data_IF_286440619243
#
_entry.id   IF_286440619243
#
_cell.length_a   1.000
_cell.length_b   1.000
_cell.length_c   1.000
_cell.angle_alpha   90.00
_cell.angle_beta   90.00
_cell.angle_gamma   90.00
#
_symmetry.space_group_name_H-M   'P 1'
#
loop_
_entity.id
_entity.type
_entity.pdbx_description
1 polymer ?
#
# COMPACT_ATOMS: atom_id res chain seq x y z
N UNK A 1 -21.61 -15.14 -2.86
CA UNK A 1 -20.66 -14.51 -2.07
C UNK A 1 -19.68 -15.66 -0.92
N UNK A 2 -20.00 -16.65 -0.77
CA UNK A 2 -19.08 -17.71 -0.12
C UNK A 2 -17.55 -17.82 -1.21
N UNK A 3 -18.08 -17.96 -2.16
CA UNK A 3 -16.81 -18.51 -2.74
C UNK A 3 -15.56 -17.59 -2.67
N UNK A 4 -15.68 -16.26 -2.25
CA UNK A 4 -14.55 -15.81 -1.91
C UNK A 4 -13.60 -15.78 -0.48
N UNK A 5 -14.56 -16.29 0.40
CA UNK A 5 -14.31 -16.81 1.73
C UNK A 5 -13.33 -18.06 1.72
N UNK A 6 -13.40 -19.13 0.91
CA UNK A 6 -12.79 -20.47 0.71
C UNK A 6 -11.55 -20.66 1.31
N UNK A 7 -10.39 -19.91 0.93
CA UNK A 7 -9.06 -19.69 1.70
C UNK A 7 -9.71 -19.71 3.51
N UNK A 8 -10.35 -19.54 4.06
CA UNK A 8 -10.90 -19.15 5.43
C UNK A 8 -11.38 -20.61 6.20
N UNK A 9 -11.63 -21.52 4.93
CA UNK A 9 -12.42 -22.66 5.35
C UNK A 9 -11.36 -24.04 5.58
N UNK A 10 -12.00 -25.43 5.75
CA UNK A 10 -11.43 -26.66 5.51
C UNK A 10 -10.41 -26.78 4.61
N UNK A 11 -9.63 -27.81 4.77
CA UNK A 11 -8.15 -28.03 3.77
C UNK A 11 -8.97 -28.19 2.46
N UNK A 12 -10.24 -29.62 2.04
CA UNK A 12 -11.03 -29.75 1.05
C UNK A 12 -11.04 -28.85 0.10
N UNK A 13 -11.73 -27.37 0.98
CA UNK A 13 -12.02 -26.67 0.54
C UNK A 13 -10.70 -25.74 -0.21
N UNK A 14 -9.78 -25.49 0.52
CA UNK A 14 -8.33 -24.55 0.30
C UNK A 14 -7.97 -25.72 -1.41
N UNK A 15 -8.01 -27.13 -0.96
CA UNK A 15 -7.74 -27.70 -1.88
C UNK A 15 -8.01 -27.66 -3.50
N UNK A 16 -9.46 -27.09 -3.75
CA UNK A 16 -9.68 -27.11 -5.01
C UNK A 16 -9.82 -25.72 -5.42
N UNK A 17 -9.00 -24.53 -4.62
CA UNK A 17 -8.72 -23.14 -5.01
C UNK A 17 -7.61 -23.51 -5.52
N UNK A 18 -6.37 -24.22 -4.45
CA UNK A 18 -5.11 -24.51 -5.11
C UNK A 18 -5.03 -25.39 -6.40
N UNK A 19 -5.99 -26.31 -6.76
CA UNK A 19 -6.25 -26.97 -8.10
C UNK A 19 -6.51 -25.94 -9.10
N UNK A 20 -7.01 -25.05 -8.86
CA UNK A 20 -7.27 -23.78 -9.98
C UNK A 20 -6.46 -22.95 -10.30
N UNK A 21 -5.91 -22.55 -8.95
CA UNK A 21 -4.66 -21.33 -9.36
C UNK A 21 -3.62 -21.99 -9.83
N UNK A 22 -2.98 -23.35 -9.67
CA UNK A 22 -2.50 -24.17 -10.25
C UNK A 22 -2.71 -24.59 -11.65
N UNK A 23 -3.92 -24.45 -12.37
CA UNK A 23 -4.51 -24.81 -13.47
C UNK A 23 -4.49 -23.42 -13.85
N UNK A 24 -4.60 -22.36 -13.35
CA UNK A 24 -4.36 -20.95 -14.11
C UNK A 24 -3.11 -20.46 -14.37
N UNK A 25 -2.03 -20.72 -13.16
CA UNK A 25 -1.05 -20.15 -13.12
C UNK A 25 0.45 -20.86 -13.51
N UNK A 26 0.00 -22.26 -13.74
CA UNK A 26 1.23 -23.11 -14.17
C UNK A 26 1.88 -23.53 -12.88
N UNK A 27 1.59 -23.43 -12.27
CA UNK A 27 3.02 -23.70 -11.12
C UNK A 27 1.85 -24.46 -9.71
N UNK A 28 2.29 -25.69 -9.23
CA UNK A 28 1.99 -26.62 -8.20
C UNK A 28 2.49 -26.41 -6.60
N UNK A 29 3.12 -24.69 -6.48
CA UNK A 29 3.59 -24.38 -5.42
C UNK A 29 2.32 -24.22 -4.36
N UNK A 30 2.34 -25.17 -3.16
CA UNK A 30 1.30 -24.91 -2.51
C UNK A 30 1.60 -24.03 -1.36
N UNK A 31 1.12 -22.44 -0.85
CA UNK A 31 1.91 -21.42 0.27
C UNK A 31 1.90 -22.37 0.98
N UNK A 32 2.87 -21.85 2.07
CA UNK A 32 3.41 -22.06 3.36
C UNK A 32 2.49 -22.19 4.32
N UNK A 33 1.60 -22.41 5.07
CA UNK A 33 0.75 -21.89 5.89
C UNK A 33 0.89 -20.53 6.53
N UNK A 34 2.09 -19.83 7.35
CA UNK A 34 2.72 -18.62 7.71
C UNK A 34 2.67 -17.65 7.12
N UNK A 35 3.10 -18.13 5.47
CA UNK A 35 2.88 -17.11 4.44
C UNK A 35 1.60 -16.64 4.41
N UNK A 36 0.46 -17.45 4.33
CA UNK A 36 -0.88 -17.47 3.89
C UNK A 36 -1.56 -16.71 5.07
N UNK A 37 -0.83 -17.08 6.49
CA UNK A 37 -1.21 -15.89 7.78
C UNK A 37 -1.00 -14.55 7.38
N UNK A 38 0.00 -14.40 7.14
CA UNK A 38 1.19 -13.04 6.95
C UNK A 38 -0.06 -12.36 6.20
N UNK A 39 0.08 -13.12 5.01
CA UNK A 39 -0.71 -11.94 3.59
C UNK A 39 -2.37 -12.12 4.22
N UNK A 40 -2.89 -12.95 4.65
CA UNK A 40 -4.43 -12.63 5.27
C UNK A 40 -4.41 -11.40 6.21
N UNK A 41 -3.46 -10.86 7.39
CA UNK A 41 -2.92 -9.77 8.33
C UNK A 41 -3.19 -8.79 7.25
N UNK A 42 -1.92 -9.36 6.22
CA UNK A 42 -1.73 -7.58 5.39
C UNK A 42 -3.11 -7.12 4.53
N UNK A 43 -3.75 -8.30 4.18
CA UNK A 43 -5.15 -7.60 3.22
C UNK A 43 -6.10 -7.31 4.13
N UNK A 44 -5.91 -7.89 5.79
CA UNK A 44 -7.02 -7.64 6.80
C UNK A 44 -7.03 -6.12 7.35
N UNK A 45 -5.70 -6.25 8.04
CA UNK A 45 -4.91 -4.52 8.69
C UNK A 45 -3.81 -4.29 8.53
N UNK A 46 -3.48 -3.99 7.39
CA UNK A 46 -2.22 -3.43 6.78
C UNK A 46 -1.44 -2.29 7.71
N UNK A 47 -1.89 -1.72 8.24
CA UNK A 47 -1.65 -0.91 9.22
C UNK A 47 -0.96 -1.19 10.10
N UNK A 48 -1.44 -2.48 10.64
CA UNK A 48 -0.62 -3.29 11.96
C UNK A 48 0.53 -3.63 11.94
N UNK A 49 0.55 -4.27 10.29
CA UNK A 49 1.52 -5.35 10.01
C UNK A 49 2.97 -3.77 9.16
N UNK A 50 2.42 -2.84 8.67
CA UNK A 50 3.56 -2.01 8.63
C UNK A 50 3.79 -1.46 9.78
N UNK A 51 3.31 -0.93 10.62
CA UNK A 51 3.65 -0.44 11.61
C UNK A 51 4.43 -1.43 12.46
N UNK A 52 5.05 -2.77 12.48
CA UNK A 52 6.24 -3.95 13.04
C UNK A 52 7.20 -3.19 11.39
N UNK A 53 7.22 -3.55 10.64
CA UNK A 53 8.02 -3.60 9.51
C UNK A 53 8.75 -1.94 9.64
N UNK A 54 8.07 -1.06 9.85
CA UNK A 54 8.56 0.67 9.70
C UNK A 54 9.42 0.67 11.40
N UNK A 55 9.14 -0.28 12.47
CA UNK A 55 9.97 0.04 13.85
C UNK A 55 11.21 -0.93 13.65
N UNK A 56 11.08 -1.56 12.40
CA UNK A 56 12.39 -2.78 12.73
C UNK A 56 13.37 -1.73 11.25
N UNK A 57 12.87 -1.32 10.32
CA UNK A 57 13.51 -0.85 8.82
C UNK A 57 13.92 -0.12 9.05
N UNK A 58 12.87 1.44 9.71
CA UNK A 58 12.72 2.60 8.89
C UNK A 58 13.93 3.75 10.56
N UNK A 59 15.11 3.94 9.61
CA UNK A 59 16.03 4.99 10.79
C UNK A 59 15.89 6.32 11.00
N UNK A 60 14.16 6.97 10.37
CA UNK A 60 13.62 7.96 10.84
C UNK A 60 14.67 8.93 8.96
N UNK A 61 15.83 8.53 8.57
CA UNK A 61 16.04 9.25 7.29
C UNK A 61 15.63 8.87 6.06
N UNK A 62 15.27 7.58 6.20
CA UNK A 62 14.96 6.96 4.63
C UNK A 62 13.75 8.61 4.48
N UNK A 63 12.40 8.42 5.37
CA UNK A 63 11.55 9.30 4.67
C UNK A 63 12.20 10.18 4.03
N UNK A 64 12.58 11.69 4.60
CA UNK A 64 12.95 12.97 4.20
C UNK A 64 13.91 12.73 3.09
N UNK A 65 14.93 11.99 2.76
CA UNK A 65 15.88 11.28 2.04
C UNK A 65 15.23 11.19 0.72
N UNK A 66 13.93 10.16 0.92
CA UNK A 66 13.16 9.36 -0.51
C UNK A 66 12.20 11.16 -0.83
N UNK A 67 12.05 11.59 0.32
CA UNK A 67 10.78 12.87 -0.12
C UNK A 67 11.50 14.22 -0.75
N UNK A 68 13.13 13.96 -0.60
CA UNK A 68 14.09 15.08 -1.47
C UNK A 68 14.62 14.90 -2.57
N UNK A 69 14.75 13.03 -3.21
CA UNK A 69 14.93 12.59 -4.37
C UNK A 69 13.51 12.67 -5.10
N UNK A 70 12.56 12.77 -4.59
CA UNK A 70 11.06 12.89 -5.42
C UNK A 70 11.26 14.16 -5.87
N UNK A 71 11.32 15.27 -4.63
CA UNK A 71 11.71 16.53 -5.68
C UNK A 71 12.61 17.15 -6.38
N UNK A 72 13.70 16.19 -6.60
CA UNK A 72 14.54 16.09 -7.74
C UNK A 72 14.33 15.98 -8.85
N UNK A 73 13.65 14.52 -9.03
CA UNK A 73 12.65 14.19 -9.90
C UNK A 73 11.56 15.24 -10.32
N UNK A 74 11.19 15.79 -9.74
CA UNK A 74 9.85 16.38 -10.24
C UNK A 74 10.80 17.89 -11.24
N UNK A 75 11.68 17.95 -10.61
CA UNK A 75 13.10 19.81 -11.10
C UNK A 75 13.03 19.23 -12.09
N UNK A 76 13.78 18.00 -12.30
CA UNK A 76 14.58 17.52 -13.73
C UNK A 76 13.63 16.84 -14.49
N UNK A 77 12.34 16.48 -14.15
CA UNK A 77 11.12 16.35 -15.17
C UNK A 77 10.93 18.06 -15.95
N UNK A 78 10.47 18.85 -15.36
CA UNK A 78 10.37 19.93 -15.70
C UNK A 78 11.24 20.85 -16.51
N UNK A 79 12.83 20.49 -15.86
CA UNK A 79 13.70 21.14 -17.00
C UNK A 79 14.21 20.35 -18.37
N UNK A 80 13.71 19.15 -18.18
CA UNK A 80 13.57 18.18 -19.34
C UNK A 80 12.28 19.14 -20.61
N UNK A 81 11.37 19.39 -19.54
CA UNK A 81 9.98 19.45 -20.57
C UNK A 81 10.22 20.59 -21.39
N UNK A 82 11.19 21.55 -21.33
CA UNK A 82 11.43 22.81 -22.08
C UNK A 82 12.41 22.58 -22.79
N UNK A 83 12.71 20.93 -22.86
CA UNK A 83 13.70 21.07 -24.14
C UNK A 83 12.62 20.22 -25.41
N UNK A 84 11.26 19.66 -24.93
CA UNK A 84 10.59 19.02 -25.73
C UNK A 84 9.98 19.75 -26.90
N UNK A 85 10.53 19.98 -28.30
CA UNK A 85 9.90 20.80 -29.32
C UNK A 85 8.61 20.60 -29.69
N UNK A 86 8.22 19.34 -29.29
CA UNK A 86 7.00 18.64 -30.08
C UNK A 86 5.57 18.85 -29.08
N UNK A 87 6.09 19.72 -27.76
CA UNK A 87 4.79 20.19 -27.00
C UNK A 87 4.66 21.47 -27.12
N UNK A 88 3.69 22.22 -27.54
CA UNK A 88 3.48 23.38 -27.59
C UNK A 88 3.52 24.57 -26.59
N UNK A 89 3.91 25.87 -26.26
CA UNK A 89 4.04 26.21 -24.66
C UNK A 89 3.03 26.64 -23.84
N UNK A 90 1.23 26.13 -24.86
CA UNK A 90 -0.03 26.32 -23.64
C UNK A 90 0.26 25.14 -23.04
N UNK A 91 -0.13 23.92 -23.94
CA UNK A 91 0.41 22.23 -23.21
C UNK A 91 1.57 22.12 -22.34
N UNK A 92 2.67 23.23 -22.20
CA UNK A 92 3.80 22.97 -21.46
C UNK A 92 3.53 23.50 -19.88
N UNK A 93 2.98 24.59 -20.67
CA UNK A 93 2.43 25.72 -18.81
C UNK A 93 1.39 24.41 -18.20
N UNK A 94 0.25 23.75 -18.60
CA UNK A 94 -0.28 22.43 -18.09
C UNK A 94 0.06 21.59 -17.95
N UNK A 95 1.05 21.13 -17.84
CA UNK A 95 1.87 19.80 -17.27
C UNK A 95 2.65 20.19 -16.61
N UNK A 96 3.20 21.95 -16.40
CA UNK A 96 3.85 22.73 -15.02
C UNK A 96 3.33 22.61 -14.09
N UNK A 97 1.76 23.09 -14.01
CA UNK A 97 1.01 22.99 -13.27
C UNK A 97 -0.08 21.98 -12.96
N UNK A 98 0.36 20.81 -13.49
CA UNK A 98 0.21 19.52 -13.00
C UNK A 98 1.06 18.94 -12.22
N UNK A 99 2.52 19.01 -12.52
CA UNK A 99 4.05 18.63 -11.92
C UNK A 99 3.84 19.68 -10.46
N UNK A 100 3.56 20.56 -10.42
CA UNK A 100 3.62 21.19 -9.93
C UNK A 100 2.51 21.10 -8.31
N UNK A 101 1.34 20.96 -8.81
CA UNK A 101 -0.10 20.48 -7.89
C UNK A 101 0.33 18.98 -7.64
N UNK A 102 1.38 18.05 -8.13
CA UNK A 102 1.48 16.84 -7.73
C UNK A 102 1.63 16.25 -6.28
N UNK A 103 0.97 15.46 -5.81
CA UNK A 103 1.66 14.92 -4.10
C UNK A 103 2.06 14.24 -4.12
N UNK A 104 2.79 14.08 -3.55
CA UNK A 104 3.84 12.79 -3.29
C UNK A 104 3.46 12.13 -1.65
N UNK A 105 3.67 11.22 -1.40
CA UNK A 105 2.91 9.98 -0.58
C UNK A 105 4.32 8.76 -0.35
N UNK A 106 5.36 9.26 0.69
CA UNK A 106 6.42 8.37 1.08
C UNK A 106 5.96 7.27 2.10
N UNK A 107 6.33 6.25 1.71
CA UNK A 107 6.19 5.38 3.10
C UNK A 107 4.87 4.86 3.22
N UNK A 108 4.57 5.16 4.49
CA UNK A 108 2.99 5.03 5.60
C UNK A 108 2.72 6.08 6.06
N UNK A 109 1.59 6.38 6.64
CA UNK A 109 1.21 7.42 7.49
C UNK A 109 1.48 7.35 8.68
N UNK A 110 1.85 8.61 9.10
CA UNK A 110 2.42 9.05 10.62
C UNK A 110 1.71 8.51 11.60
N UNK A 111 0.33 8.66 11.61
CA UNK A 111 -0.54 7.93 12.90
C UNK A 111 0.28 6.57 13.43
N UNK A 112 0.88 5.44 12.46
CA UNK A 112 1.40 4.44 13.05
C UNK A 112 2.15 4.22 13.52
N UNK A 113 3.11 5.25 14.10
CA UNK A 113 4.18 5.30 14.55
C UNK A 113 3.54 5.51 16.02
N UNK A 114 2.23 6.06 16.25
CA UNK A 114 2.06 6.03 17.50
C UNK A 114 0.95 5.16 17.89
N UNK A 115 1.21 4.38 18.51
CA UNK A 115 0.99 2.83 19.24
C UNK A 115 -0.68 2.81 19.42
N UNK A 116 -1.06 4.70 19.98
CA UNK A 116 -2.48 4.59 20.95
C UNK A 116 -3.24 5.21 19.35
N UNK A 117 -2.91 5.35 18.32
CA UNK A 117 -3.47 6.35 17.24
C UNK A 117 -3.77 5.01 16.52
N UNK A 118 -2.95 4.28 16.42
CA UNK A 118 -2.90 2.60 15.70
C UNK A 118 -3.84 1.79 16.38
N UNK A 119 -3.70 1.40 17.68
CA UNK A 119 -4.70 0.87 18.53
C UNK A 119 -6.46 1.93 18.49
N UNK A 120 -6.49 2.93 18.59
CA UNK A 120 -7.58 3.85 18.05
C UNK A 120 -8.16 3.48 16.59
N UNK A 121 -7.47 3.14 15.95
CA UNK A 121 -7.68 3.21 14.20
C UNK A 121 -8.21 1.40 14.17
N UNK A 122 -8.23 0.69 14.88
CA UNK A 122 -8.40 -1.22 14.72
C UNK A 122 -9.37 -0.96 16.19
N UNK A 123 -9.80 -0.04 17.16
CA UNK A 123 -10.42 -0.34 18.58
C UNK A 123 -11.65 -1.48 17.94
N UNK A 124 -12.40 -0.60 17.16
CA UNK A 124 -13.52 -1.81 16.89
C UNK A 124 -13.19 -3.16 16.19
N UNK A 125 -11.97 -4.00 16.14
CA UNK A 125 -11.89 -5.53 15.94
C UNK A 125 -11.56 -5.89 16.84
N UNK A 126 -12.09 -7.20 17.65
CA UNK A 126 -11.99 -8.14 18.50
C UNK A 126 -11.91 -9.63 17.90
N UNK A 127 -10.66 -10.12 17.97
CA UNK A 127 -10.27 -11.45 17.56
C UNK A 127 -10.25 -12.45 18.59
N UNK A 128 -10.50 -13.56 18.18
CA UNK A 128 -10.31 -15.09 18.86
C UNK A 128 -10.03 -15.38 18.79
N UNK A 129 -8.55 -16.11 19.12
CA UNK A 129 -7.33 -16.77 18.50
C UNK A 129 -7.89 -18.36 18.25
N UNK A 130 -8.83 -18.79 18.26
CA UNK A 130 -9.76 -20.28 17.89
C UNK A 130 -11.06 -20.07 16.43
N UNK A 131 -11.58 -18.50 16.09
CA UNK A 131 -12.07 -18.69 15.26
C UNK A 131 -11.93 -17.45 13.91
N UNK A 132 -10.84 -18.46 13.85
CA UNK A 132 -10.36 -17.21 11.98
C UNK A 132 -11.19 -17.07 10.91
N UNK A 133 -12.48 -18.02 10.90
CA UNK A 133 -13.34 -17.62 10.01
C UNK A 133 -13.83 -16.20 10.24
N UNK A 134 -14.74 -16.08 11.38
CA UNK A 134 -15.35 -14.98 12.01
C UNK A 134 -14.39 -13.73 11.81
N UNK A 135 -13.09 -13.73 12.41
CA UNK A 135 -12.07 -12.74 12.39
C UNK A 135 -12.43 -12.26 11.17
N UNK A 136 -12.04 -12.99 10.04
CA UNK A 136 -12.16 -12.65 9.01
C UNK A 136 -12.80 -11.62 8.39
N UNK A 137 -14.26 -12.45 8.95
CA UNK A 137 -15.86 -11.59 8.29
C UNK A 137 -15.82 -9.75 9.09
N UNK A 138 -15.03 -10.28 10.28
CA UNK A 138 -15.07 -8.91 11.49
C UNK A 138 -14.17 -7.76 9.98
N UNK A 139 -13.54 -8.98 9.80
CA UNK A 139 -12.15 -7.42 9.20
C UNK A 139 -13.24 -6.71 7.91
N UNK A 140 -13.84 -8.06 7.07
CA UNK A 140 -14.68 -7.44 5.64
C UNK A 140 -15.29 -6.29 5.91
N UNK A 141 -16.51 -7.28 7.02
CA UNK A 141 -17.59 -6.00 7.78
C UNK A 141 -16.89 -4.98 8.50
N UNK A 142 -15.60 -4.36 8.75
CA UNK A 142 -15.37 -3.49 9.25
C UNK A 142 -14.72 -2.13 7.97
N UNK A 143 -13.99 -2.91 7.56
CA UNK A 143 -13.20 -2.25 6.26
C UNK A 143 -14.80 -2.32 5.09
N UNK A 144 -15.73 -2.74 5.22
CA UNK A 144 -16.68 -1.84 4.47
C UNK A 144 -17.44 -0.61 4.52
N UNK A 145 -17.83 -0.86 5.90
CA UNK A 145 -17.85 0.35 6.92
C UNK A 145 -17.08 1.47 7.13
N UNK A 146 -16.15 1.02 7.38
CA UNK A 146 -15.23 2.53 6.67
C UNK A 146 -14.96 3.16 5.62
N UNK A 147 -15.20 2.35 4.69
CA UNK A 147 -15.28 2.71 3.43
C UNK A 147 -16.15 3.43 3.02
N UNK A 148 -17.56 3.00 3.31
CA UNK A 148 -18.73 3.43 3.39
C UNK A 148 -18.98 4.84 4.13
N UNK A 149 -17.89 5.23 5.36
CA UNK A 149 -18.01 6.65 5.78
C UNK A 149 -17.64 7.48 5.28
N UNK A 150 -16.74 7.38 4.00
CA UNK A 150 -16.10 8.14 2.98
C UNK A 150 -16.96 8.59 2.26
N UNK A 151 -17.68 8.50 1.82
CA UNK A 151 -18.87 8.77 0.86
C UNK A 151 -19.29 10.04 0.76
N UNK A 152 -19.54 10.76 1.72
CA UNK A 152 -19.93 12.50 1.98
C UNK A 152 -18.67 13.38 2.19
N UNK A 153 -17.37 12.67 2.45
CA UNK A 153 -16.22 13.12 2.81
C UNK A 153 -15.57 13.47 1.47
N UNK A 154 -14.63 14.42 1.55
CA UNK A 154 -13.74 15.00 0.57
C UNK A 154 -12.67 13.80 0.37
N UNK A 155 -12.37 13.54 -0.83
CA UNK A 155 -10.87 12.95 -1.30
C UNK A 155 -9.73 13.14 -0.65
N UNK A 156 -9.05 12.48 0.30
CA UNK A 156 -7.60 12.02 1.07
C UNK A 156 -6.89 12.44 0.00
N UNK A 157 -6.18 13.01 -0.53
CA UNK A 157 -4.79 13.27 -1.27
C UNK A 157 -3.37 11.96 -0.32
N UNK A 158 -3.80 12.17 0.81
CA UNK A 158 -2.40 11.40 1.87
C UNK A 158 -2.54 10.16 2.22
N UNK A 159 -4.10 9.73 1.49
CA UNK A 159 -4.72 8.42 1.82
C UNK A 159 -4.09 7.29 1.21
N UNK A 160 -3.43 6.58 2.07
CA UNK A 160 -2.64 5.07 0.98
C UNK A 160 -3.73 3.96 0.72
N UNK A 161 -3.62 3.63 -0.12
CA UNK A 161 -4.31 2.06 -0.89
C UNK A 161 -3.08 1.55 -0.45
N UNK A 162 -3.44 0.14 0.69
CA UNK A 162 -1.80 -0.59 1.01
C UNK A 162 -2.47 -1.96 1.37
N UNK A 163 -1.33 -2.51 0.76
CA UNK A 163 -0.74 -4.07 1.65
C UNK A 163 0.41 -3.23 2.02
N UNK A 164 1.05 -3.40 3.32
CA UNK A 164 2.62 -3.26 3.85
C UNK A 164 3.48 -3.43 3.03
N UNK A 165 2.95 -5.19 2.71
CA UNK A 165 4.28 -5.72 2.23
C UNK A 165 4.58 -5.25 0.64
N UNK A 166 3.31 -4.49 -0.58
CA UNK A 166 3.85 -4.47 -1.53
C UNK A 166 5.19 -3.58 -1.71
N UNK A 167 6.13 -3.82 -2.30
CA UNK A 167 7.36 -3.65 -2.47
C UNK A 167 6.73 -2.97 -4.18
N UNK A 168 5.62 -1.80 -4.30
CA UNK A 168 5.24 -1.21 -5.02
C UNK A 168 5.07 0.33 -4.75
N UNK A 169 4.67 0.89 -6.42
CA UNK A 169 4.57 2.38 -6.29
C UNK A 169 3.57 2.71 -7.10
N UNK A 170 2.62 3.52 -7.13
CA UNK A 170 1.23 4.16 -7.94
C UNK A 170 1.24 4.79 -8.14
N UNK A 171 0.66 5.23 -9.16
CA UNK A 171 0.10 7.17 -9.63
C UNK A 171 -1.50 6.71 -9.27
N UNK A 172 -2.29 8.22 -8.35
CA UNK A 172 -3.78 7.92 -8.67
C UNK A 172 -4.00 9.34 -9.58
N UNK A 173 -4.58 8.71 -10.56
CA UNK A 173 -4.88 10.10 -12.05
C UNK A 173 -5.96 11.04 -11.42
N UNK A 174 -6.85 10.16 -10.26
CA UNK A 174 -7.90 11.27 -10.09
C UNK A 174 -6.97 12.24 -8.74
N UNK A 175 -6.59 11.62 -7.89
CA UNK A 175 -6.04 12.52 -6.67
C UNK A 175 -4.95 13.03 -7.40
N UNK A 176 -4.10 13.20 -8.76
CA UNK A 176 -3.14 13.57 -8.90
C UNK A 176 -1.66 13.48 -8.11
N UNK A 177 -1.24 12.30 -7.52
CA UNK A 177 -0.53 11.84 -6.30
C UNK A 177 -0.22 10.48 -7.26
N UNK A 178 1.61 10.68 -6.53
CA UNK A 178 2.17 9.39 -6.18
C UNK A 178 2.51 8.76 -5.23
N UNK A 179 2.40 7.26 -4.85
CA UNK A 179 2.96 6.72 -3.58
C UNK A 179 4.14 5.75 -3.74
N UNK A 180 4.51 5.60 -2.77
CA UNK A 180 6.05 4.70 -2.62
C UNK A 180 6.00 4.28 -1.45
N UNK A 181 5.18 2.81 -1.31
CA UNK A 181 5.11 2.11 -0.10
C UNK A 181 6.91 1.84 0.61
N UNK A 182 6.32 1.90 1.72
CA UNK A 182 7.64 1.11 2.81
C UNK A 182 8.29 0.15 2.30
N UNK A 183 8.08 -0.63 1.78
CA UNK A 183 8.67 -1.80 1.68
C UNK A 183 9.60 -1.65 0.19
N UNK A 184 9.38 -0.67 -0.69
CA UNK A 184 9.85 -0.38 -1.89
C UNK A 184 11.46 0.74 -1.17
N UNK A 185 11.55 1.19 -0.03
CA UNK A 185 12.45 1.77 0.23
C UNK A 185 13.78 0.98 1.32
N UNK A 186 14.17 -0.38 0.64
CA UNK A 186 15.15 -0.94 1.57
C UNK A 186 15.71 -1.73 0.17
N UNK A 187 16.91 -2.28 0.24
CA UNK A 187 17.74 -3.01 -0.94
C UNK A 187 16.71 -4.00 -1.25
N UNK A 188 17.11 -4.30 -2.61
CA UNK A 188 18.23 -3.46 -3.49
C UNK A 188 17.66 -2.34 -3.82
N UNK A 189 17.01 -1.98 -3.65
CA UNK A 189 16.25 -0.47 -4.50
C UNK A 189 16.45 0.55 -4.20
N UNK A 190 16.67 0.55 -2.38
CA UNK A 190 16.80 1.80 -1.95
C UNK A 190 18.09 1.44 -0.43
N UNK A 191 18.97 2.41 -0.36
CA UNK A 191 19.33 2.42 0.64
C UNK A 191 20.16 4.19 0.98
N UNK A 192 19.90 4.56 2.28
CA UNK A 192 20.67 5.86 2.47
C UNK A 192 22.04 6.06 2.31
N UNK A 193 22.79 4.85 2.39
CA UNK A 193 24.26 4.95 2.24
C UNK A 193 24.61 4.41 0.65
N UNK A 194 23.76 4.21 -0.27
CA UNK A 194 23.93 4.37 -1.70
C UNK A 194 24.70 5.55 -2.01
N UNK A 195 25.60 5.54 -3.63
CA UNK A 195 25.29 6.37 -4.04
C UNK A 195 24.81 6.97 -5.00
N UNK A 196 24.49 8.55 -4.59
CA UNK A 196 23.67 9.26 -5.49
C UNK A 196 24.16 9.63 -6.55
#
# INVERSE_FOLDING_TARGET
>A
MIWKEVDYLSKPFQKAVNELKAAVLGSEEEEVRWETCVSAVDNGIPFALIAMLVREIFNGETKPMAESMSDAIKEAYKKNLFQLKWIDPETRKLIIAKVDSLKVNIGFPDYILHSDQLDKEYEKLEFSETDYFNNNLKILQYNEIKSWKKLDLPPNREELKMSATDVNGYYSTSLNSYTINAAYLQPPFYDVNYPR
#
